data_IF_406680841370
#
_entry.id   IF_406680841370
#
_cell.length_a   1.000
_cell.length_b   1.000
_cell.length_c   1.000
_cell.angle_alpha   90.00
_cell.angle_beta   90.00
_cell.angle_gamma   90.00
#
_symmetry.space_group_name_H-M   'P 1'
#
loop_
_entity.id
_entity.type
_entity.pdbx_description
1 polymer ?
#
# COMPACT_ATOMS: atom_id res chain seq x y z
N UNK A 1 -35.39 -21.15 -34.00
CA UNK A 1 -35.73 -20.20 -33.00
C UNK A 1 -35.31 -20.87 -31.77
N UNK A 2 -35.33 -21.48 -31.49
CA UNK A 2 -34.21 -22.90 -30.78
C UNK A 2 -33.51 -22.51 -30.79
N UNK A 3 -32.57 -23.19 -31.72
CA UNK A 3 -31.03 -22.64 -32.40
C UNK A 3 -30.57 -21.43 -31.85
N UNK A 4 -31.26 -20.33 -32.48
CA UNK A 4 -30.42 -19.08 -32.08
C UNK A 4 -30.56 -18.69 -30.70
N UNK A 5 -31.36 -19.07 -29.76
CA UNK A 5 -31.39 -19.09 -28.43
C UNK A 5 -30.12 -19.84 -27.89
N UNK A 6 -29.48 -20.79 -28.58
CA UNK A 6 -29.04 -22.02 -27.78
C UNK A 6 -27.66 -21.01 -28.58
N UNK A 7 -27.68 -21.08 -29.75
CA UNK A 7 -26.26 -19.59 -30.21
C UNK A 7 -26.22 -18.62 -28.97
N UNK A 8 -27.30 -17.84 -28.77
CA UNK A 8 -27.03 -17.11 -27.92
C UNK A 8 -26.42 -17.12 -26.63
N UNK A 9 -26.73 -18.52 -26.26
CA UNK A 9 -26.81 -18.88 -24.49
C UNK A 9 -24.51 -19.05 -25.33
N UNK A 10 -24.65 -20.02 -25.94
CA UNK A 10 -23.07 -20.48 -26.01
C UNK A 10 -22.45 -19.31 -26.40
N UNK A 11 -22.79 -18.27 -26.84
CA UNK A 11 -21.86 -17.06 -27.50
C UNK A 11 -21.61 -16.37 -25.55
N UNK A 12 -22.37 -15.82 -25.28
CA UNK A 12 -22.51 -15.63 -23.70
C UNK A 12 -21.45 -16.28 -23.12
N UNK A 13 -21.95 -17.34 -23.11
CA UNK A 13 -20.84 -18.17 -22.18
C UNK A 13 -19.22 -18.24 -22.58
N UNK A 14 -19.12 -18.48 -24.20
CA UNK A 14 -18.01 -17.67 -24.39
C UNK A 14 -17.05 -16.95 -23.79
N UNK A 15 -18.19 -15.70 -23.87
CA UNK A 15 -17.61 -14.53 -23.51
C UNK A 15 -17.25 -14.30 -22.44
N UNK A 16 -18.18 -14.75 -21.22
CA UNK A 16 -17.73 -14.67 -20.03
C UNK A 16 -16.73 -15.62 -19.81
N UNK A 17 -16.35 -17.02 -19.99
CA UNK A 17 -15.13 -17.75 -19.89
C UNK A 17 -14.12 -17.26 -20.22
N UNK A 18 -14.17 -16.39 -21.24
CA UNK A 18 -13.20 -15.86 -21.74
C UNK A 18 -12.22 -14.53 -21.06
N UNK A 19 -13.47 -13.77 -20.48
CA UNK A 19 -13.31 -12.60 -19.43
C UNK A 19 -12.66 -13.53 -18.05
N UNK A 20 -13.25 -14.33 -17.52
CA UNK A 20 -12.78 -14.66 -16.42
C UNK A 20 -11.66 -15.52 -16.13
N UNK A 21 -11.14 -15.72 -17.71
CA UNK A 21 -9.47 -16.09 -17.59
C UNK A 21 -8.30 -15.43 -18.38
N UNK A 22 -8.67 -14.34 -18.52
CA UNK A 22 -8.23 -13.10 -19.42
C UNK A 22 -8.23 -11.87 -17.91
N UNK A 23 -9.39 -11.54 -17.10
CA UNK A 23 -8.95 -10.45 -16.37
C UNK A 23 -8.15 -11.31 -15.07
N UNK A 24 -7.94 -11.97 -14.63
CA UNK A 24 -6.67 -12.15 -13.74
C UNK A 24 -5.45 -12.34 -14.33
N UNK A 25 -5.13 -12.12 -15.66
CA UNK A 25 -3.48 -12.42 -16.55
C UNK A 25 -3.31 -10.74 -17.08
N UNK A 26 -4.14 -9.67 -16.71
CA UNK A 26 -4.49 -8.45 -17.32
C UNK A 26 -4.52 -7.54 -15.61
N UNK A 27 -4.49 -8.37 -14.71
CA UNK A 27 -4.34 -7.31 -12.96
C UNK A 27 -5.84 -7.15 -12.29
N UNK A 28 -6.12 -8.10 -11.96
CA UNK A 28 -7.49 -8.19 -10.92
C UNK A 28 -7.07 -7.92 -9.35
N UNK A 29 -8.45 -7.15 -8.74
CA UNK A 29 -7.85 -6.79 -7.35
C UNK A 29 -8.03 -7.96 -6.61
N UNK A 30 -6.82 -8.34 -5.90
CA UNK A 30 -6.79 -9.56 -4.84
C UNK A 30 -8.24 -9.49 -4.08
N UNK A 31 -8.21 -10.70 -3.68
CA UNK A 31 -9.72 -10.64 -2.91
C UNK A 31 -9.01 -10.01 -1.74
N UNK A 32 -9.90 -9.71 -0.87
CA UNK A 32 -10.02 -8.76 0.57
C UNK A 32 -9.46 -9.50 1.73
N UNK A 33 -10.01 -11.06 2.09
CA UNK A 33 -9.19 -11.83 2.75
C UNK A 33 -7.75 -12.26 3.08
N UNK A 34 -7.12 -12.48 1.62
CA UNK A 34 -5.93 -12.47 1.00
C UNK A 34 -5.48 -11.84 1.40
N UNK A 35 -5.80 -10.28 1.04
CA UNK A 35 -4.88 -8.76 1.73
C UNK A 35 -5.30 -8.63 3.13
N UNK A 36 -6.05 -8.96 4.16
CA UNK A 36 -5.81 -9.30 5.25
C UNK A 36 -4.88 -9.92 6.14
N UNK A 37 -5.11 -11.51 5.36
CA UNK A 37 -4.34 -12.21 5.83
C UNK A 37 -2.50 -11.97 5.91
N UNK A 38 -2.28 -11.67 4.65
CA UNK A 38 -0.81 -11.41 3.83
C UNK A 38 -0.77 -9.78 5.43
N UNK A 39 -1.69 -8.72 5.32
CA UNK A 39 -1.55 -7.99 6.22
C UNK A 39 -0.74 -8.09 7.65
N UNK A 40 -2.10 -9.24 8.04
CA UNK A 40 -1.70 -10.30 9.68
C UNK A 40 -0.42 -10.73 9.78
N UNK A 41 0.12 -11.76 8.92
CA UNK A 41 0.92 -12.23 9.06
C UNK A 41 2.33 -10.99 9.22
N UNK A 42 2.44 -10.46 8.17
CA UNK A 42 3.53 -8.81 8.45
C UNK A 42 3.87 -8.19 9.13
N UNK A 43 2.58 -8.03 9.83
CA UNK A 43 2.15 -7.00 11.34
C UNK A 43 2.35 -7.59 12.57
N UNK A 44 2.40 -9.17 12.65
CA UNK A 44 2.52 -9.86 13.42
C UNK A 44 4.17 -9.76 13.65
N UNK A 45 5.16 -9.82 13.33
CA UNK A 45 6.64 -9.38 13.61
C UNK A 45 6.69 -8.32 14.02
N UNK A 46 7.35 -7.80 15.23
CA UNK A 46 7.90 -7.24 16.37
C UNK A 46 8.72 -5.77 15.50
N UNK A 47 9.45 -6.18 14.18
CA UNK A 47 10.44 -5.42 13.94
C UNK A 47 9.75 -4.66 11.87
N UNK A 48 8.67 -5.15 12.32
CA UNK A 48 7.65 -4.22 11.25
C UNK A 48 6.68 -3.31 11.57
N UNK A 49 6.97 -2.07 11.49
CA UNK A 49 6.02 -0.97 11.90
C UNK A 49 4.87 -0.96 10.85
N UNK A 50 5.08 -0.89 9.81
CA UNK A 50 3.61 -0.72 8.92
C UNK A 50 4.29 -1.83 7.05
N UNK A 51 3.38 -1.48 6.42
CA UNK A 51 3.25 -2.42 5.04
C UNK A 51 2.26 -1.43 4.12
N UNK A 52 3.00 -1.42 3.17
CA UNK A 52 2.46 -1.20 1.97
C UNK A 52 2.82 -1.49 0.90
N UNK A 53 2.04 -0.69 -0.65
CA UNK A 53 2.79 -1.08 -1.75
C UNK A 53 2.23 -2.90 -1.94
N UNK A 54 1.44 -3.07 -1.30
CA UNK A 54 1.25 -4.73 -1.81
C UNK A 54 0.59 -4.74 -3.19
N UNK A 55 1.06 -5.52 -3.97
CA UNK A 55 1.05 -6.23 -5.49
C UNK A 55 1.09 -7.81 -5.07
N UNK A 56 -0.08 -8.20 -5.74
CA UNK A 56 -0.47 -9.84 -5.94
C UNK A 56 -0.72 -10.09 -7.72
N UNK A 57 -0.26 -11.04 -8.06
CA UNK A 57 -0.02 -11.64 -9.10
C UNK A 57 -0.60 -13.24 -8.41
N UNK A 58 -1.63 -13.17 -9.61
CA UNK A 58 -2.13 -15.10 -9.31
C UNK A 58 -2.11 -15.15 -10.84
N UNK A 59 -1.13 -15.90 -11.11
CA UNK A 59 -1.03 -17.13 -12.31
C UNK A 59 -1.61 -18.46 -11.94
N UNK A 60 -2.99 -18.66 -11.35
CA UNK A 60 -3.31 -20.14 -10.92
C UNK A 60 -2.57 -20.64 -9.81
N UNK A 61 -3.07 -22.11 -9.55
CA UNK A 61 -2.92 -23.04 -8.31
C UNK A 61 -1.34 -23.14 -8.19
N UNK A 62 -0.83 -22.50 -6.92
CA UNK A 62 0.23 -22.65 -6.49
C UNK A 62 1.49 -21.84 -7.22
N UNK A 63 1.06 -20.53 -8.08
CA UNK A 63 1.73 -20.07 -8.60
C UNK A 63 1.12 -18.46 -8.16
N UNK A 64 1.05 -17.83 -6.77
CA UNK A 64 0.60 -16.70 -6.39
C UNK A 64 2.03 -16.25 -6.46
N UNK A 65 2.24 -14.76 -6.72
CA UNK A 65 3.35 -13.87 -6.38
C UNK A 65 3.11 -13.01 -5.62
N UNK A 66 3.93 -12.24 -4.49
CA UNK A 66 3.48 -11.21 -3.80
C UNK A 66 4.75 -10.05 -3.80
N UNK A 67 4.55 -9.50 -3.69
CA UNK A 67 5.57 -8.24 -3.23
C UNK A 67 5.27 -6.88 -2.64
N UNK A 68 5.57 -6.28 -1.81
CA UNK A 68 5.44 -5.35 -1.15
C UNK A 68 6.27 -4.61 0.13
N UNK A 69 5.90 -3.31 0.66
CA UNK A 69 7.03 -3.44 1.28
C UNK A 69 6.71 -3.11 2.85
N UNK A 70 7.80 -3.30 3.27
CA UNK A 70 7.93 -3.11 5.07
C UNK A 70 8.57 -2.06 5.71
N UNK A 71 8.12 -0.97 6.71
CA UNK A 71 8.44 -0.39 7.34
C UNK A 71 9.30 -0.80 8.40
N UNK A 72 10.75 -0.79 8.28
CA UNK A 72 11.48 -0.94 9.29
C UNK A 72 12.34 -0.11 10.07
N UNK A 73 12.93 0.10 11.63
CA UNK A 73 13.75 1.03 11.92
C UNK A 73 14.92 1.27 11.11
N UNK A 74 15.15 2.40 10.86
CA UNK A 74 16.34 2.79 10.38
C UNK A 74 17.57 2.73 10.96
N UNK A 75 17.81 2.45 12.43
CA UNK A 75 18.73 2.12 13.01
C UNK A 75 18.99 0.94 14.03
N UNK A 76 18.17 -0.30 13.07
CA UNK A 76 18.02 -1.63 13.17
C UNK A 76 19.45 -2.27 13.07
N UNK A 77 19.99 -3.49 13.67
CA UNK A 77 20.78 -3.90 12.82
C UNK A 77 20.65 -5.16 11.62
N UNK A 78 21.12 -4.60 10.50
CA UNK A 78 20.69 -4.95 9.03
C UNK A 78 20.96 -6.52 9.22
N UNK A 79 21.60 -7.39 9.71
CA UNK A 79 21.76 -8.64 9.60
C UNK A 79 20.10 -9.42 9.97
N UNK A 80 19.95 -8.93 11.25
CA UNK A 80 18.51 -8.79 12.25
C UNK A 80 17.53 -8.43 11.32
N UNK A 81 17.43 -7.23 10.89
CA UNK A 81 16.16 -6.91 10.08
C UNK A 81 15.98 -8.22 8.62
N UNK A 82 17.31 -8.69 8.39
CA UNK A 82 17.35 -9.15 7.20
C UNK A 82 16.49 -10.65 7.40
N UNK A 83 16.97 -11.29 8.80
CA UNK A 83 16.37 -12.55 8.82
C UNK A 83 15.15 -12.37 9.20
N UNK A 84 14.19 -11.07 10.06
CA UNK A 84 13.18 -11.43 10.00
C UNK A 84 12.41 -11.36 8.93
N UNK A 85 12.66 -10.28 7.71
CA UNK A 85 11.97 -10.39 6.57
C UNK A 85 12.63 -12.15 5.93
N UNK A 86 13.60 -12.40 6.12
CA UNK A 86 13.52 -13.70 5.50
C UNK A 86 12.19 -14.47 6.43
N UNK A 87 12.29 -14.53 7.68
CA UNK A 87 11.04 -15.25 8.38
C UNK A 87 9.94 -14.83 7.26
N UNK A 88 9.19 -13.75 7.65
CA UNK A 88 8.07 -12.97 6.78
C UNK A 88 7.74 -14.02 5.76
N UNK A 89 8.99 -14.25 5.14
CA UNK A 89 8.61 -14.43 3.24
C UNK A 89 8.57 -16.15 3.12
N UNK A 90 9.39 -16.34 4.29
CA UNK A 90 8.88 -17.98 4.40
C UNK A 90 8.02 -18.75 5.26
N UNK A 91 7.13 -17.63 6.02
CA UNK A 91 5.90 -17.54 6.96
C UNK A 91 4.63 -17.63 5.79
N UNK A 92 4.59 -16.58 4.84
CA UNK A 92 4.11 -16.02 3.54
C UNK A 92 4.03 -17.19 2.64
N UNK A 93 5.08 -17.81 2.43
CA UNK A 93 5.29 -19.16 1.79
C UNK A 93 4.84 -20.51 2.11
N UNK A 94 4.65 -20.35 3.47
CA UNK A 94 4.27 -21.94 3.86
C UNK A 94 2.57 -21.88 4.26
N UNK A 95 2.21 -20.72 4.42
CA UNK A 95 0.59 -20.32 4.99
C UNK A 95 -0.05 -20.04 3.75
N UNK A 96 0.39 -19.48 2.32
CA UNK A 96 -0.23 -18.89 1.31
C UNK A 96 -0.24 -19.37 0.25
N UNK A 97 1.05 -20.37 0.20
CA UNK A 97 1.73 -21.60 -0.84
C UNK A 97 2.09 -20.58 -1.97
N UNK A 98 2.82 -19.35 -1.94
CA UNK A 98 3.11 -17.69 -2.57
C UNK A 98 4.63 -17.91 -2.72
N UNK A 99 4.81 -17.02 -3.47
CA UNK A 99 6.23 -16.49 -3.55
C UNK A 99 6.80 -15.17 -3.11
N UNK A 100 7.00 -14.68 -2.05
CA UNK A 100 7.05 -13.54 -1.52
C UNK A 100 8.43 -12.46 -2.08
N UNK A 101 8.08 -10.99 -2.42
CA UNK A 101 9.41 -10.51 -2.07
C UNK A 101 8.99 -9.21 -1.25
N UNK A 102 10.05 -8.93 -0.30
CA UNK A 102 9.42 -7.88 0.78
C UNK A 102 10.77 -6.99 0.21
N UNK A 103 10.49 -5.32 0.01
CA UNK A 103 11.27 -4.88 -0.14
C UNK A 103 11.26 -3.58 1.40
N UNK A 104 12.62 -3.50 1.77
CA UNK A 104 12.50 -2.81 3.24
C UNK A 104 12.58 -0.90 3.09
N UNK A 105 11.92 -0.70 3.83
CA UNK A 105 11.48 0.87 4.00
C UNK A 105 11.85 1.31 5.71
N UNK A 106 13.55 1.59 5.74
CA UNK A 106 13.80 2.41 6.60
C UNK A 106 12.92 3.75 7.14
N UNK A 107 12.30 3.65 8.65
CA UNK A 107 11.46 4.66 9.11
C UNK A 107 12.11 5.46 10.47
N UNK A 108 12.30 6.47 10.39
CA UNK A 108 12.80 7.36 11.92
C UNK A 108 11.64 6.61 13.13
N UNK A 109 11.86 5.88 14.11
CA UNK A 109 11.46 5.51 15.31
C UNK A 109 11.39 5.92 16.65
N UNK A 110 12.82 6.82 16.29
CA UNK A 110 13.57 6.91 18.19
C UNK A 110 13.44 8.18 17.79
N UNK A 111 13.22 9.01 16.48
CA UNK A 111 12.74 10.56 17.17
C UNK A 111 11.37 11.17 17.27
N UNK A 112 11.31 11.38 18.91
CA UNK A 112 10.12 12.03 18.94
C UNK A 112 9.43 13.49 17.73
N UNK A 113 10.47 13.89 17.80
CA UNK A 113 9.79 15.69 16.82
C UNK A 113 9.01 14.94 15.24
N UNK A 114 9.87 13.85 15.12
CA UNK A 114 9.50 13.09 13.37
C UNK A 114 8.35 12.28 14.07
N UNK A 115 8.23 11.41 14.88
CA UNK A 115 7.04 10.89 15.23
C UNK A 115 5.82 12.00 15.13
N UNK A 116 5.97 12.63 16.39
CA UNK A 116 4.84 13.76 16.72
C UNK A 116 4.42 14.53 14.92
N UNK A 117 5.29 14.54 14.32
CA UNK A 117 5.23 15.29 13.03
C UNK A 117 4.08 14.28 12.33
N UNK A 118 4.69 13.24 12.21
CA UNK A 118 3.93 12.14 11.50
C UNK A 118 2.48 11.55 12.00
N UNK A 119 2.54 11.66 13.08
CA UNK A 119 0.91 11.63 13.71
C UNK A 119 0.08 12.94 13.36
N UNK A 120 0.67 14.04 13.23
CA UNK A 120 0.01 15.32 12.72
C UNK A 120 -0.44 15.18 11.52
N UNK A 121 0.50 14.88 10.43
CA UNK A 121 0.21 14.51 9.47
C UNK A 121 -1.00 13.42 8.60
N UNK A 122 -0.77 12.11 9.37
CA UNK A 122 -1.96 11.44 9.62
C UNK A 122 -3.70 11.94 9.99
N UNK A 123 -3.04 12.59 11.03
CA UNK A 123 -4.46 13.30 11.56
C UNK A 123 -5.67 14.32 10.23
N UNK A 124 -4.22 14.77 9.76
CA UNK A 124 -4.90 16.33 8.72
C UNK A 124 -5.30 15.04 7.33
N UNK A 125 -4.53 14.46 7.65
CA UNK A 125 -5.03 13.11 6.27
C UNK A 125 -6.06 12.60 6.04
N UNK A 126 -6.50 11.83 7.58
CA UNK A 126 -7.72 11.27 8.00
C UNK A 126 -8.94 12.18 8.30
N UNK A 127 -8.78 13.25 8.33
CA UNK A 127 -9.65 14.95 8.55
C UNK A 127 -9.45 15.16 7.35
N UNK A 128 -9.38 14.73 5.79
CA UNK A 128 -9.55 14.68 4.54
C UNK A 128 -10.57 13.74 4.03
N UNK A 129 -10.11 12.58 3.95
CA UNK A 129 -10.84 11.48 3.95
C UNK A 129 -10.25 10.11 4.86
N UNK A 130 -11.10 9.58 5.88
CA UNK A 130 -10.91 8.47 6.51
C UNK A 130 -9.95 7.27 6.12
N UNK A 131 -10.64 7.64 4.76
CA UNK A 131 -9.58 5.97 4.08
C UNK A 131 -8.51 6.26 3.64
N UNK A 132 -8.09 7.92 3.60
CA UNK A 132 -6.41 7.82 3.18
C UNK A 132 -5.88 7.47 4.41
N UNK A 133 -4.41 7.20 4.26
CA UNK A 133 -3.29 6.56 5.02
C UNK A 133 -1.88 7.28 4.38
N UNK A 134 -1.45 7.61 5.34
CA UNK A 134 -0.44 7.49 4.99
C UNK A 134 1.34 6.89 5.25
N UNK A 135 2.12 6.62 4.34
CA UNK A 135 3.51 5.51 4.15
C UNK A 135 4.79 6.34 4.09
N UNK A 136 5.94 5.76 4.14
CA UNK A 136 6.90 6.25 3.60
C UNK A 136 7.24 7.90 4.38
N UNK A 137 6.66 8.09 5.32
CA UNK A 137 7.04 9.51 5.89
C UNK A 137 8.60 10.01 6.66
N UNK A 138 9.15 10.80 5.94
CA UNK A 138 10.44 11.10 6.19
C UNK A 138 10.87 12.88 6.51
N UNK A 139 11.16 13.21 7.55
CA UNK A 139 11.08 14.70 7.57
C UNK A 139 12.62 15.15 7.32
N UNK A 140 13.14 16.01 6.40
CA UNK A 140 14.52 16.97 5.90
C UNK A 140 14.25 17.84 6.14
N UNK A 141 15.02 18.63 7.55
CA UNK A 141 15.39 20.07 7.94
C UNK A 141 15.90 20.77 7.00
N UNK A 142 15.86 21.99 6.34
CA UNK A 142 16.57 23.02 5.23
C UNK A 142 16.94 23.97 6.08
N UNK A 143 17.74 24.58 5.51
CA UNK A 143 17.95 26.37 6.72
C UNK A 143 16.91 27.51 5.86
N UNK A 144 15.67 27.06 5.59
CA UNK A 144 14.77 27.97 5.15
C UNK A 144 13.35 27.32 5.83
N UNK A 145 13.14 25.99 5.10
CA UNK A 145 12.22 25.34 5.58
C UNK A 145 12.57 23.78 5.48
N UNK A 146 11.55 22.92 6.65
CA UNK A 146 11.38 21.29 6.61
C UNK A 146 10.94 20.95 5.43
N UNK A 147 11.28 20.30 4.77
CA UNK A 147 10.23 19.34 3.94
C UNK A 147 9.86 18.00 4.57
N UNK A 148 8.91 17.98 4.76
CA UNK A 148 7.62 16.52 4.52
C UNK A 148 7.41 15.48 3.44
N UNK A 149 8.35 14.69 3.59
CA UNK A 149 8.23 13.78 2.20
C UNK A 149 7.07 12.59 2.74
N UNK A 150 6.14 12.11 2.09
CA UNK A 150 5.35 10.97 2.49
C UNK A 150 4.66 10.37 1.12
N UNK A 151 4.14 9.39 1.25
CA UNK A 151 3.04 8.89 0.28
C UNK A 151 1.84 8.79 1.15
N UNK A 152 0.61 9.04 0.18
CA UNK A 152 -0.67 8.84 0.21
C UNK A 152 -1.29 7.63 -0.32
N UNK A 153 -1.79 6.71 0.55
CA UNK A 153 -2.66 5.62 -0.55
C UNK A 153 -4.07 6.24 0.20
N UNK A 154 -4.60 6.47 -1.12
CA UNK A 154 -6.12 6.61 -1.36
C UNK A 154 -6.63 5.44 -2.46
N UNK A 155 -7.53 4.63 -1.83
CA UNK A 155 -8.56 3.90 -2.18
C UNK A 155 -9.19 4.19 -3.65
N UNK A 156 -9.27 3.72 -5.00
CA UNK A 156 -10.16 4.07 -5.98
C UNK A 156 -10.87 3.82 -5.84
N UNK A 157 -12.36 4.24 -4.92
CA UNK A 157 -13.38 4.93 -4.33
C UNK A 157 -13.43 6.35 -3.94
N UNK A 158 -12.59 6.43 -3.66
CA UNK A 158 -11.78 8.44 -3.02
C UNK A 158 -12.39 8.89 -4.15
N UNK A 159 -13.53 9.65 -3.75
CA UNK A 159 -14.04 10.35 -5.11
C UNK A 159 -13.03 11.80 -5.25
N UNK A 160 -12.23 11.88 -4.20
CA UNK A 160 -11.22 13.30 -4.81
C UNK A 160 -9.87 12.43 -5.65
N UNK A 161 -9.41 13.75 -6.77
CA UNK A 161 -8.56 13.06 -8.13
C UNK A 161 -7.35 13.30 -7.00
N UNK A 162 -5.50 12.71 -7.65
CA UNK A 162 -4.83 12.89 -7.00
C UNK A 162 -4.27 14.52 -6.73
N UNK A 163 -4.60 15.23 -7.80
CA UNK A 163 -4.35 16.92 -7.43
C UNK A 163 -5.06 17.16 -6.62
N UNK A 164 -6.45 16.90 -6.22
CA UNK A 164 -7.27 17.66 -5.51
C UNK A 164 -6.64 17.25 -3.91
N UNK A 165 -6.32 15.80 -3.62
CA UNK A 165 -5.86 15.39 -2.33
C UNK A 165 -4.15 16.08 -2.15
N UNK A 166 -3.34 15.81 -3.21
CA UNK A 166 -2.25 16.98 -2.97
C UNK A 166 -2.36 18.55 -2.71
N UNK A 167 -3.15 18.85 -3.38
CA UNK A 167 -3.44 20.68 -3.43
C UNK A 167 -4.02 20.84 -1.87
N UNK A 168 -5.21 19.97 -1.26
CA UNK A 168 -5.53 19.93 -0.44
C UNK A 168 -5.25 19.95 1.43
N UNK A 169 -4.04 18.42 0.99
CA UNK A 169 -3.03 18.54 1.71
C UNK A 169 -1.59 19.72 2.06
N UNK A 170 -1.33 19.98 0.97
CA UNK A 170 -0.35 21.35 0.56
C UNK A 170 -1.09 22.04 1.54
N UNK A 171 -2.09 22.85 1.09
CA UNK A 171 -2.12 24.14 1.59
C UNK A 171 -2.50 23.48 3.20
N UNK A 172 -3.31 22.86 3.62
CA UNK A 172 -3.02 22.07 5.42
C UNK A 172 -1.47 22.19 5.88
N UNK A 173 -1.03 21.78 5.47
CA UNK A 173 0.36 21.52 5.90
C UNK A 173 1.22 23.11 5.84
N UNK A 174 0.79 23.65 5.05
CA UNK A 174 1.60 25.47 4.87
C UNK A 174 0.83 26.13 6.23
N UNK A 175 -0.78 25.63 6.66
CA UNK A 175 -0.95 26.36 7.56
C UNK A 175 -0.77 25.90 8.70
N UNK A 176 0.13 24.99 9.18
CA UNK A 176 0.62 24.66 10.01
C UNK A 176 1.50 25.14 10.57
N UNK A 177 1.89 25.95 11.98
CA UNK A 177 3.53 26.44 12.53
C UNK A 177 3.98 27.60 11.50
N UNK A 178 3.10 28.20 11.07
CA UNK A 178 3.87 29.48 10.53
C UNK A 178 4.43 29.65 9.17
N UNK A 179 4.32 28.54 8.59
CA UNK A 179 4.32 28.38 6.89
C UNK A 179 5.59 27.46 6.40
N UNK A 180 6.70 27.02 7.59
CA UNK A 180 7.87 26.39 7.77
C UNK A 180 7.84 25.35 6.76
N UNK A 181 6.58 24.52 6.77
CA UNK A 181 7.14 23.14 6.25
C UNK A 181 6.59 22.97 4.99
N UNK A 182 7.03 22.68 3.86
CA UNK A 182 6.87 22.23 2.39
C UNK A 182 6.85 20.56 2.15
N UNK A 183 5.35 20.45 2.19
CA UNK A 183 4.79 18.94 1.40
C UNK A 183 5.37 18.75 0.39
N UNK A 184 5.94 17.53 0.15
CA UNK A 184 6.20 16.32 -0.67
C UNK A 184 5.63 15.17 -0.99
N UNK A 185 4.27 14.94 -1.99
CA UNK A 185 3.74 14.57 -1.13
C UNK A 185 3.13 13.34 -3.31
N UNK A 186 3.68 12.05 -3.22
CA UNK A 186 3.01 11.09 -3.98
C UNK A 186 1.48 10.38 -4.10
N UNK A 187 0.82 10.07 -4.81
CA UNK A 187 -0.55 9.34 -4.45
C UNK A 187 -0.53 7.96 -5.18
N UNK A 188 -0.44 7.17 -4.06
CA UNK A 188 -0.57 5.94 -4.97
C UNK A 188 -2.17 5.37 -4.54
N UNK A 189 -2.70 4.96 -5.92
CA UNK A 189 -4.07 4.42 -5.72
C UNK A 189 -3.80 2.95 -5.39
N UNK A 190 -4.47 2.51 -4.24
CA UNK A 190 -4.76 1.10 -3.71
C UNK A 190 -6.62 0.84 -4.01
N UNK A 191 -6.54 -0.74 -3.47
CA UNK A 191 -7.53 -1.26 -4.19
C UNK A 191 -8.43 -1.69 -2.41
N UNK A 192 -8.15 -1.23 -1.08
CA UNK A 192 -8.14 -1.31 0.07
C UNK A 192 -8.01 -0.04 1.05
#
# INVERSE_FOLDING_TARGET
WFGVLVGIFIFYTGITTMKDTIDPLLGQAPEKNLVEEIEEIVLAHPLVHGMHDLIVHDYGPGRLILSLHAEVPEHGDLLIIHDEIDNIEHELQDKLNCSATIHIDPIVTDNKEVNDMRTQIEEVTHNLDRRLSIHDFRMVEGPTHTNLIFDVAAPFECKLTNVEITNLLKERIRNMDDGNYCAVIQIDRVYF
#
